data_IF_635433688656
#
_entry.id   IF_635433688656
#
_cell.length_a   1.000
_cell.length_b   1.000
_cell.length_c   1.000
_cell.angle_alpha   90.00
_cell.angle_beta   90.00
_cell.angle_gamma   90.00
#
_symmetry.space_group_name_H-M   'P 1'
#
loop_
_entity.id
_entity.type
_entity.pdbx_description
1 polymer ?
#
# COMPACT_ATOMS: atom_id res chain seq x y z
N UNK A 1 -9.55 6.07 -7.91
CA UNK A 1 -8.89 5.39 -9.16
C UNK A 1 -9.04 3.80 -7.73
N UNK A 2 -8.24 4.13 -6.07
CA UNK A 2 -8.28 2.78 -5.58
C UNK A 2 -9.55 1.88 -4.95
N UNK A 3 -10.84 2.37 -5.38
CA UNK A 3 -11.49 1.58 -5.46
C UNK A 3 -11.78 0.83 -6.73
N UNK A 4 -11.62 0.94 -7.81
CA UNK A 4 -10.98 0.45 -9.12
C UNK A 4 -10.46 -0.46 -8.62
N UNK A 5 -9.61 -0.07 -8.39
CA UNK A 5 -8.16 -1.25 -8.30
C UNK A 5 -8.61 -2.35 -7.05
N UNK A 6 -9.27 -2.15 -5.99
CA UNK A 6 -9.94 -3.00 -4.91
C UNK A 6 -11.08 -4.03 -5.44
N UNK A 7 -11.75 -3.15 -6.31
CA UNK A 7 -12.71 -4.21 -7.14
C UNK A 7 -12.23 -4.97 -7.81
N UNK A 8 -11.14 -4.52 -8.99
CA UNK A 8 -10.58 -5.68 -9.65
C UNK A 8 -9.47 -6.61 -8.85
N UNK A 9 -9.26 -6.56 -7.77
CA UNK A 9 -8.54 -7.72 -6.71
C UNK A 9 -9.47 -8.55 -6.27
N UNK A 10 -10.97 -7.90 -5.83
CA UNK A 10 -11.78 -9.18 -5.87
C UNK A 10 -12.41 -9.91 -7.01
N UNK A 11 -11.79 -9.40 -8.39
CA UNK A 11 -12.67 -9.90 -9.33
C UNK A 11 -11.16 -10.99 -9.81
N UNK A 12 -10.27 -11.10 -9.06
CA UNK A 12 -9.21 -11.99 -9.27
C UNK A 12 -7.85 -11.78 -10.24
N UNK A 13 -8.05 -10.26 -10.23
CA UNK A 13 -6.65 -9.05 -11.00
C UNK A 13 -5.46 -8.97 -9.57
N UNK A 14 -4.73 -8.55 -10.05
CA UNK A 14 -3.09 -8.45 -8.77
C UNK A 14 -2.85 -7.03 -9.18
N UNK A 15 -3.41 -6.10 -9.16
CA UNK A 15 -3.39 -4.49 -9.38
C UNK A 15 -2.14 -4.10 -8.57
N UNK A 16 -1.26 -3.15 -8.78
CA UNK A 16 -0.17 -2.39 -8.46
C UNK A 16 -0.82 -0.89 -8.38
N UNK A 17 -1.21 -0.49 -7.23
CA UNK A 17 -2.41 0.67 -7.50
C UNK A 17 -1.08 1.78 -6.76
N UNK A 18 -0.25 3.16 -7.67
CA UNK A 18 0.54 3.81 -7.05
C UNK A 18 -0.39 5.07 -6.95
N UNK A 19 0.13 6.05 -5.98
CA UNK A 19 -0.35 7.19 -5.22
C UNK A 19 1.34 7.77 -5.11
N UNK A 20 0.96 9.11 -6.40
CA UNK A 20 1.64 10.02 -6.28
C UNK A 20 2.65 10.31 -5.21
N UNK A 21 1.81 10.43 -3.97
CA UNK A 21 2.78 10.45 -2.30
C UNK A 21 1.73 9.88 -2.06
N UNK A 22 1.90 9.30 -0.69
CA UNK A 22 1.40 8.21 0.41
C UNK A 22 0.69 9.89 1.36
N UNK A 23 0.87 10.76 1.26
CA UNK A 23 0.69 11.94 1.81
C UNK A 23 -1.12 12.16 1.38
N UNK A 24 -1.55 12.23 -0.02
CA UNK A 24 -2.69 12.12 -0.59
C UNK A 24 -3.24 10.82 -0.69
N UNK A 25 -3.00 9.51 0.01
CA UNK A 25 -3.34 8.10 -0.16
C UNK A 25 -4.60 8.44 0.92
N UNK A 26 -4.60 9.19 1.69
CA UNK A 26 -5.41 9.33 2.91
C UNK A 26 -6.46 10.32 2.21
N UNK A 27 -7.19 10.41 0.82
CA UNK A 27 -8.50 10.71 0.07
C UNK A 27 -9.04 9.16 -0.17
N UNK A 28 -7.95 7.80 -0.50
CA UNK A 28 -7.98 7.13 -0.67
C UNK A 28 -8.52 5.53 0.00
N UNK A 29 -8.12 6.71 1.74
CA UNK A 29 -8.13 5.58 3.06
C UNK A 29 -9.22 4.32 3.33
N UNK A 30 -10.63 4.64 3.11
CA UNK A 30 -11.48 3.75 2.92
C UNK A 30 -11.37 2.62 2.37
N UNK A 31 -10.78 2.97 1.13
CA UNK A 31 -10.82 1.20 0.40
C UNK A 31 -9.21 0.46 0.96
N UNK A 32 -8.85 1.73 1.36
CA UNK A 32 -7.31 1.29 2.02
C UNK A 32 -7.70 -0.33 3.02
N UNK A 33 -8.33 1.11 4.15
CA UNK A 33 -8.95 0.25 5.32
C UNK A 33 -9.69 -0.83 5.72
N UNK A 34 -11.01 0.12 4.77
CA UNK A 34 -12.42 -0.63 5.51
C UNK A 34 -12.22 -2.15 4.26
N UNK A 35 -12.47 -1.10 3.04
CA UNK A 35 -12.36 -2.57 1.69
C UNK A 35 -11.29 -3.28 1.81
N UNK A 36 -10.60 -3.09 1.10
CA UNK A 36 -9.07 -3.79 0.95
C UNK A 36 -8.44 -4.63 2.57
N UNK A 37 -8.12 -4.17 3.49
CA UNK A 37 -7.73 -4.41 4.84
C UNK A 37 -9.04 -5.71 5.52
N UNK A 38 -10.37 -5.39 5.86
CA UNK A 38 -11.07 -6.36 5.82
C UNK A 38 -11.70 -6.97 5.42
N UNK A 39 -11.67 -7.22 4.06
CA UNK A 39 -12.74 -8.03 3.39
C UNK A 39 -12.61 -9.59 3.54
N UNK A 40 -11.14 -10.10 3.31
CA UNK A 40 -10.98 -11.28 4.03
C UNK A 40 -11.64 -11.83 5.12
N UNK A 41 -11.71 -10.94 6.11
CA UNK A 41 -12.16 -11.44 7.81
C UNK A 41 -13.72 -11.17 7.35
N UNK A 42 -14.04 -10.32 6.92
CA UNK A 42 -16.04 -10.03 6.91
C UNK A 42 -16.23 -11.21 5.62
N UNK A 43 -15.30 -11.54 4.67
CA UNK A 43 -15.78 -12.98 3.73
C UNK A 43 -15.76 -14.32 5.01
N UNK A 44 -15.33 -14.29 5.47
CA UNK A 44 -15.19 -15.66 6.36
C UNK A 44 -13.88 -16.62 5.75
N UNK A 45 -12.32 -15.43 4.57
CA UNK A 45 -12.04 -16.19 3.90
C UNK A 45 -12.27 -16.36 2.77
N UNK A 46 -13.75 -16.08 2.15
CA UNK A 46 -13.88 -16.33 0.57
C UNK A 46 -13.36 -15.42 -0.34
N UNK A 47 -13.23 -14.28 -0.03
CA UNK A 47 -12.94 -13.15 -0.96
C UNK A 47 -11.59 -12.17 -0.29
N UNK A 48 -10.20 -13.00 -1.01
CA UNK A 48 -9.09 -12.22 -1.24
C UNK A 48 -8.98 -11.12 -1.64
N UNK A 49 -8.01 -9.71 -1.07
CA UNK A 49 -7.53 -8.77 -1.74
C UNK A 49 -6.29 -8.89 -1.93
N UNK A 50 -5.62 -9.21 -3.15
CA UNK A 50 -4.23 -9.48 -3.50
C UNK A 50 -3.48 -7.82 -4.54
N UNK A 51 -3.50 -6.71 -3.72
CA UNK A 51 -2.85 -5.76 -4.19
C UNK A 51 -1.73 -5.08 -3.29
N UNK A 52 -1.05 -4.53 -4.46
CA UNK A 52 -0.43 -3.74 -4.36
C UNK A 52 -0.69 -1.98 -3.54
N UNK A 53 -0.52 -1.44 -2.63
CA UNK A 53 -0.55 0.12 -2.87
C UNK A 53 1.26 0.65 -2.64
N UNK A 54 1.48 1.48 -3.47
CA UNK A 54 2.64 1.99 -3.85
C UNK A 54 3.18 3.06 -3.59
N UNK A 55 3.81 3.90 -3.10
CA UNK A 55 4.38 5.22 -3.44
C UNK A 55 5.11 5.56 -2.77
N UNK A 56 5.81 7.02 -3.03
CA UNK A 56 6.77 8.37 -1.90
C UNK A 56 5.75 8.13 -0.66
N UNK A 57 6.80 7.91 0.21
CA UNK A 57 6.42 8.18 1.92
C UNK A 57 7.60 7.90 2.62
N UNK A 58 7.34 9.61 3.40
CA UNK A 58 8.47 10.02 4.04
C UNK A 58 9.11 11.01 3.62
N UNK A 59 10.57 11.54 4.39
CA UNK A 59 10.75 13.30 4.25
C UNK A 59 11.52 13.01 2.28
N UNK A 60 11.31 13.90 1.72
CA UNK A 60 11.56 14.59 0.79
C UNK A 60 12.36 16.06 0.57
N UNK A 61 12.63 15.87 -0.63
CA UNK A 61 13.63 17.38 -0.64
C UNK A 61 12.66 18.56 -1.43
N UNK A 62 12.72 19.38 -0.64
CA UNK A 62 12.11 20.66 -1.33
C UNK A 62 10.46 20.36 -1.22
N UNK A 63 9.98 19.48 -0.71
CA UNK A 63 8.24 19.52 -1.00
C UNK A 63 7.94 20.30 0.07
N UNK A 64 8.44 20.56 0.65
CA UNK A 64 7.11 20.96 2.20
C UNK A 64 6.26 19.87 2.86
N UNK A 65 5.50 20.47 4.08
CA UNK A 65 5.04 19.39 5.17
C UNK A 65 3.99 18.41 4.15
N UNK A 66 3.44 18.81 2.99
CA UNK A 66 2.26 17.75 2.56
C UNK A 66 3.15 16.96 1.89
N UNK A 67 4.04 16.83 1.50
CA UNK A 67 5.10 15.36 1.12
C UNK A 67 6.06 14.76 2.04
N UNK A 68 5.96 15.01 2.97
CA UNK A 68 7.18 14.35 4.23
C UNK A 68 6.92 13.72 5.08
N UNK A 69 4.90 12.75 5.40
CA UNK A 69 4.80 12.76 6.30
C UNK A 69 4.92 10.87 6.40
N UNK A 70 5.46 10.17 7.24
CA UNK A 70 5.67 8.77 6.98
C UNK A 70 4.67 8.68 7.81
N UNK A 71 3.83 7.15 6.77
CA UNK A 71 2.77 6.64 7.28
C UNK A 71 2.89 5.41 7.79
N UNK A 72 4.54 5.28 7.97
CA UNK A 72 4.60 3.61 8.37
C UNK A 72 4.05 2.72 9.92
N UNK A 73 4.11 4.01 10.73
CA UNK A 73 3.57 3.57 11.96
C UNK A 73 1.88 3.86 11.94
N UNK A 74 1.13 4.41 10.78
CA UNK A 74 -0.05 4.69 11.28
C UNK A 74 -1.08 3.37 10.89
N UNK A 75 -0.69 2.84 9.13
CA UNK A 75 -0.73 1.56 8.07
C UNK A 75 -0.16 0.54 9.02
N UNK A 76 0.70 0.69 9.99
CA UNK A 76 1.20 -0.80 10.96
C UNK A 76 0.17 -0.99 11.60
N UNK A 77 -0.14 0.36 12.06
CA UNK A 77 -1.34 -0.32 13.18
C UNK A 77 -2.74 -0.63 12.73
N UNK A 78 -3.04 -1.19 11.56
CA UNK A 78 -4.03 -1.84 10.77
C UNK A 78 -4.01 -2.75 10.56
N UNK A 79 -5.11 -3.41 11.16
CA UNK A 79 -4.62 -5.13 10.92
C UNK A 79 -5.55 -5.60 9.73
N UNK A 80 -4.85 -6.79 8.99
CA UNK A 80 -5.25 -6.76 7.95
C UNK A 80 -4.68 -6.11 6.44
N UNK A 81 -3.57 -5.36 6.99
CA UNK A 81 -2.57 -4.63 5.94
C UNK A 81 -1.27 -5.15 6.55
N UNK A 82 -0.15 -5.64 5.40
CA UNK A 82 1.09 -6.00 6.05
C UNK A 82 1.84 -4.23 5.34
N UNK A 83 2.56 -4.29 5.53
CA UNK A 83 3.44 -3.17 5.77
C UNK A 83 4.79 -2.92 5.28
N UNK A 84 5.44 -2.63 4.13
CA UNK A 84 6.88 -2.84 3.93
C UNK A 84 7.38 -1.35 3.62
N UNK A 85 8.58 -0.98 3.97
CA UNK A 85 9.56 0.07 3.46
C UNK A 85 10.48 -0.36 3.74
N UNK A 86 10.91 -0.81 2.26
CA UNK A 86 12.15 -0.93 1.50
C UNK A 86 13.45 0.11 1.98
N UNK A 87 14.87 -0.30 2.24
CA UNK A 87 15.94 0.32 2.27
C UNK A 87 16.85 0.71 0.92
N UNK A 88 16.76 -0.33 0.61
CA UNK A 88 17.83 -0.51 -0.79
C UNK A 88 17.39 -0.66 -1.97
N UNK A 89 18.37 -1.08 -3.20
CA UNK A 89 17.56 -1.61 -4.48
C UNK A 89 17.20 -2.83 -4.35
N UNK A 90 18.05 -3.90 -3.79
CA UNK A 90 18.03 -5.12 -3.61
C UNK A 90 16.60 -5.52 -2.75
N UNK A 91 16.56 -4.83 -1.88
CA UNK A 91 15.31 -5.12 -0.59
C UNK A 91 14.02 -4.43 -1.87
N UNK A 92 14.38 -3.68 -2.19
CA UNK A 92 13.14 -2.99 -3.61
C UNK A 92 12.60 -3.93 -4.58
N UNK A 93 13.73 -4.53 -4.87
CA UNK A 93 13.41 -5.63 -6.18
C UNK A 93 12.63 -6.78 -5.66
N UNK A 94 13.22 -7.08 -4.44
CA UNK A 94 13.08 -8.81 -3.89
C UNK A 94 11.50 -8.03 -3.25
N UNK A 95 11.02 -7.45 -1.96
CA UNK A 95 10.42 -7.32 -1.60
C UNK A 95 8.61 -6.62 -2.53
N UNK A 96 9.41 -5.33 -3.45
CA UNK A 96 8.16 -5.66 -4.68
C UNK A 96 7.67 -6.78 -5.42
N UNK A 97 8.42 -7.92 -5.59
CA UNK A 97 8.13 -9.09 -6.15
C UNK A 97 7.46 -10.19 -5.20
N UNK A 98 7.81 -9.94 -3.70
CA UNK A 98 7.23 -10.83 -2.82
C UNK A 98 5.92 -10.22 -2.42
N UNK A 99 5.96 -9.11 -2.52
CA UNK A 99 4.46 -8.25 -2.32
C UNK A 99 3.52 -8.65 -3.42
N UNK A 100 3.73 -8.17 -4.29
CA UNK A 100 3.15 -8.62 -5.30
C UNK A 100 2.18 -10.30 -5.90
N UNK A 101 2.88 -10.86 -5.04
CA UNK A 101 2.56 -12.57 -5.21
C UNK A 101 1.96 -12.78 -4.16
N UNK A 102 1.71 -11.95 -3.11
CA UNK A 102 1.16 -12.25 -1.91
C UNK A 102 -0.69 -11.85 -1.78
N UNK A 103 -1.10 -13.23 -1.28
CA UNK A 103 -2.55 -12.90 -1.65
C UNK A 103 -3.02 -11.71 -0.43
N UNK A 104 -2.43 -10.80 0.56
CA UNK A 104 -3.06 -9.97 1.38
C UNK A 104 -2.54 -8.76 0.29
N UNK A 105 -3.46 -7.84 1.20
CA UNK A 105 -3.34 -6.28 0.68
C UNK A 105 -2.14 -5.42 1.27
N UNK A 106 -0.83 -5.27 0.31
CA UNK A 106 0.20 -4.80 0.78
C UNK A 106 0.62 -3.10 0.34
N UNK A 107 1.07 -2.47 1.88
CA UNK A 107 1.21 -1.20 1.80
C UNK A 107 3.04 -1.08 1.27
N UNK A 108 3.49 -0.71 0.09
CA UNK A 108 4.79 -0.53 -0.01
C UNK A 108 5.29 1.37 -0.03
N UNK A 109 6.28 1.58 1.07
CA UNK A 109 6.57 2.56 1.34
C UNK A 109 7.89 3.30 0.72
N UNK A 110 7.64 3.59 0.00
CA UNK A 110 9.26 3.91 -1.13
C UNK A 110 9.68 5.42 -0.37
N UNK A 111 10.59 5.37 0.30
CA UNK A 111 11.54 6.61 0.64
C UNK A 111 12.42 7.58 -0.42
N UNK A 112 11.81 8.67 -0.63
CA UNK A 112 12.28 9.49 -2.36
C UNK A 112 13.69 9.76 -2.22
N UNK A 113 14.33 9.88 -1.01
CA UNK A 113 15.45 10.09 -0.68
C UNK A 113 16.54 9.03 -0.51
N UNK A 114 16.42 7.64 -0.63
CA UNK A 114 16.77 6.51 -0.88
C UNK A 114 17.27 6.36 -2.38
N UNK A 115 18.83 5.88 -2.33
CA UNK A 115 19.30 5.77 -4.13
C UNK A 115 19.61 4.46 -4.45
#
# INVERSE_FOLDING_TARGET
FTGIAVGSAFAGLRPVCEFMTFNFAMQAIDHIVNSAAKTLYMSAGDISCPIVFRGPNGAAAGVAAQHSQCFAAWYGSVPGLKVLAPYDSEDARGLMKAAIRDPDPVIFLENELLR
#
